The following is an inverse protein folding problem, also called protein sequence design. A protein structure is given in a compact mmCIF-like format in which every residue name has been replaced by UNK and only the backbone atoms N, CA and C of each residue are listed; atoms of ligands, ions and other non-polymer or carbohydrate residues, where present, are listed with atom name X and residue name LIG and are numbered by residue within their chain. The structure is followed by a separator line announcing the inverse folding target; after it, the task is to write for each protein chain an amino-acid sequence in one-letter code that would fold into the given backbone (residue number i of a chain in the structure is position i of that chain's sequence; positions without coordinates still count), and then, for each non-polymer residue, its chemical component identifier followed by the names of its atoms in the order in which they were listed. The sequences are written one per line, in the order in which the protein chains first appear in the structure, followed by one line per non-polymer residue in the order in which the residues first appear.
data_IF_176610023680
#
_entry.id   IF_176610023680
#
_cell.length_a   1.000
_cell.length_b   1.000
_cell.length_c   1.000
_cell.angle_alpha   90.00
_cell.angle_beta   90.00
_cell.angle_gamma   90.00
#
_symmetry.space_group_name_H-M   'P 1'
#
loop_
_entity.id
_entity.type
_entity.pdbx_description
1 polymer ?
#
# COMPACT_ATOMS: atom_id res chain seq x y z
N UNK A 1 21.77 -4.11 10.72
CA UNK A 1 22.32 -5.76 9.59
C UNK A 1 22.62 -4.89 8.39
N UNK A 2 24.17 -5.46 7.47
CA UNK A 2 24.69 -4.69 6.76
C UNK A 2 24.08 -4.88 5.36
N UNK A 3 23.58 -3.67 4.59
CA UNK A 3 22.79 -3.91 3.47
C UNK A 3 23.98 -3.54 1.94
N UNK A 4 25.00 -4.55 2.30
CA UNK A 4 25.60 -5.02 1.01
C UNK A 4 25.22 -6.62 0.91
N UNK A 5 25.08 -7.38 0.99
CA UNK A 5 24.90 -8.59 1.03
C UNK A 5 23.71 -9.17 -0.32
N UNK A 6 22.48 -8.34 -0.19
CA UNK A 6 21.47 -8.27 -1.50
C UNK A 6 22.00 -7.47 -2.62
N UNK A 7 22.93 -7.00 -3.01
CA UNK A 7 23.31 -5.57 -4.08
C UNK A 7 24.25 -6.51 -5.44
N UNK A 8 24.71 -7.48 -4.58
CA UNK A 8 25.36 -8.50 -5.53
C UNK A 8 25.66 -9.30 -6.56
N UNK A 9 24.27 -9.94 -6.02
CA UNK A 9 24.15 -11.37 -6.74
C UNK A 9 22.75 -11.53 -7.53
N UNK A 10 21.19 -10.55 -7.27
CA UNK A 10 20.77 -10.28 -8.29
C UNK A 10 20.00 -9.56 -8.88
N UNK A 11 19.68 -10.04 -10.20
CA UNK A 11 19.06 -8.79 -11.15
C UNK A 11 18.03 -7.85 -10.53
N UNK A 12 18.29 -6.29 -9.97
CA UNK A 12 17.98 -5.90 -9.20
C UNK A 12 16.33 -5.82 -9.64
N UNK A 13 15.90 -6.04 -10.55
CA UNK A 13 14.39 -6.05 -11.22
C UNK A 13 13.70 -6.87 -10.60
N UNK A 14 14.35 -9.02 -10.30
CA UNK A 14 13.47 -9.41 -9.60
C UNK A 14 13.17 -9.80 -8.00
N UNK A 15 14.25 -8.97 -7.73
CA UNK A 15 13.67 -8.96 -5.87
C UNK A 15 12.74 -8.47 -5.27
N UNK A 16 12.08 -7.59 -5.83
CA UNK A 16 10.42 -6.97 -5.33
C UNK A 16 9.65 -8.60 -6.19
N UNK A 17 9.22 -8.83 -6.71
CA UNK A 17 8.48 -10.21 -7.18
C UNK A 17 9.19 -11.21 -6.44
N UNK A 18 10.46 -11.57 -6.70
CA UNK A 18 10.98 -12.82 -5.86
C UNK A 18 10.68 -12.89 -4.20
N UNK A 19 10.46 -11.18 -3.43
CA UNK A 19 10.45 -11.35 -2.12
C UNK A 19 9.01 -11.72 -1.92
N UNK A 20 8.00 -11.39 -2.95
CA UNK A 20 6.76 -11.23 -2.51
C UNK A 20 5.59 -12.80 -2.88
N UNK A 21 6.65 -13.47 -3.65
CA UNK A 21 6.70 -15.41 -3.67
C UNK A 21 7.67 -15.72 -2.60
N UNK A 22 8.42 -15.13 -1.60
CA UNK A 22 9.52 -15.44 -0.79
C UNK A 22 8.20 -15.62 0.54
N UNK A 23 7.05 -14.31 0.07
CA UNK A 23 6.12 -13.92 1.30
C UNK A 23 6.48 -12.87 2.46
N UNK A 24 6.78 -12.00 1.47
CA UNK A 24 7.09 -10.97 2.02
C UNK A 24 5.99 -9.88 1.88
N UNK A 25 5.25 -9.38 2.92
CA UNK A 25 3.83 -8.55 2.51
C UNK A 25 4.39 -7.23 2.36
N UNK A 26 5.67 -6.08 2.55
CA UNK A 26 6.19 -5.09 2.52
C UNK A 26 7.80 -5.11 1.96
N UNK A 27 7.91 -4.30 0.84
CA UNK A 27 8.95 -4.11 0.52
C UNK A 27 9.77 -2.92 1.05
N UNK A 28 10.85 -2.92 1.99
CA UNK A 28 10.97 -1.71 2.54
C UNK A 28 12.16 -0.93 1.19
N UNK A 29 11.69 0.04 1.24
CA UNK A 29 13.30 0.72 0.56
C UNK A 29 14.00 0.20 -0.84
N UNK A 30 12.91 -0.11 -1.70
CA UNK A 30 13.13 -0.50 -3.11
C UNK A 30 14.76 0.21 -3.26
N UNK A 31 15.29 -0.16 -4.00
CA UNK A 31 16.21 0.49 -4.84
C UNK A 31 15.74 2.16 -5.81
N UNK A 32 15.18 1.34 -6.46
CA UNK A 32 14.01 1.63 -7.69
C UNK A 32 12.95 1.33 -7.33
N UNK A 33 11.67 2.46 -7.02
CA UNK A 33 10.63 2.65 -6.76
C UNK A 33 9.48 1.87 -8.27
N UNK A 34 9.83 2.74 -9.12
CA UNK A 34 9.56 2.52 -10.00
C UNK A 34 9.66 1.33 -11.24
N UNK A 35 10.63 0.90 -11.08
CA UNK A 35 11.07 -0.37 -11.63
C UNK A 35 10.24 -1.59 -10.81
N UNK A 36 10.52 -1.33 -9.31
CA UNK A 36 10.07 -2.41 -8.44
C UNK A 36 8.31 -2.40 -8.58
N UNK A 37 7.94 -1.79 -8.57
CA UNK A 37 5.87 -1.29 -9.21
C UNK A 37 6.16 -2.20 -10.30
N UNK A 38 6.61 -1.83 -11.43
CA UNK A 38 6.22 -2.38 -12.57
C UNK A 38 6.56 -3.59 -13.11
N UNK A 39 7.72 -4.08 -12.12
CA UNK A 39 8.18 -5.89 -12.24
C UNK A 39 7.09 -6.29 -11.58
N UNK A 40 6.65 -5.93 -10.49
CA UNK A 40 5.09 -6.47 -9.54
C UNK A 40 4.01 -6.49 -10.54
N UNK A 41 3.72 -5.70 -11.20
CA UNK A 41 2.47 -5.11 -11.97
C UNK A 41 2.70 -6.01 -13.20
N UNK A 42 4.07 -6.46 -13.66
CA UNK A 42 3.97 -7.37 -14.94
C UNK A 42 4.11 -8.67 -14.01
N UNK A 43 4.52 -9.26 -13.29
CA UNK A 43 4.55 -10.70 -12.59
C UNK A 43 2.90 -10.79 -12.17
N UNK A 44 2.11 -10.02 -11.65
CA UNK A 44 0.55 -10.11 -11.59
C UNK A 44 -0.07 -9.80 -12.69
N UNK A 45 -0.06 -9.49 -13.91
CA UNK A 45 -0.16 -9.45 -15.23
C UNK A 45 0.07 -10.67 -15.82
N UNK A 46 1.34 -11.49 -15.96
CA UNK A 46 1.65 -12.13 -16.52
C UNK A 46 1.24 -13.75 -15.68
N UNK A 47 1.12 -13.69 -14.93
CA UNK A 47 -0.04 -14.57 -13.37
C UNK A 47 1.12 -15.21 -13.32
N UNK A 48 2.79 -14.57 -12.50
CA UNK A 48 3.66 -15.21 -11.83
C UNK A 48 3.64 -15.03 -9.86
N UNK A 49 2.71 -13.73 -10.39
CA UNK A 49 1.71 -14.19 -8.38
C UNK A 49 0.79 -13.89 -9.26
N UNK A 50 -0.42 -13.97 -8.07
CA UNK A 50 -1.62 -14.04 -8.49
C UNK A 50 -2.20 -12.96 -7.39
N UNK A 51 -3.30 -12.33 -7.69
CA UNK A 51 -3.75 -11.40 -7.49
C UNK A 51 -3.83 -11.71 -5.82
N UNK A 52 -4.73 -12.88 -5.36
CA UNK A 52 -5.27 -12.85 -4.27
C UNK A 52 -4.02 -13.55 -3.19
N UNK A 53 -2.63 -13.68 -4.29
CA UNK A 53 -1.45 -13.27 -3.07
C UNK A 53 -1.59 -12.13 -2.82
N UNK A 54 -1.37 -10.85 -3.51
CA UNK A 54 -1.35 -9.52 -2.83
C UNK A 54 -2.67 -8.96 -2.34
N UNK A 55 -3.75 -9.36 -2.36
CA UNK A 55 -4.91 -8.94 -1.47
C UNK A 55 -4.59 -9.88 -0.11
N UNK A 56 -3.93 -10.70 0.50
CA UNK A 56 -3.49 -10.89 1.83
C UNK A 56 -2.38 -10.69 2.18
N UNK A 57 -1.35 -9.92 1.15
CA UNK A 57 -0.90 -8.39 2.22
C UNK A 57 -1.42 -7.58 2.44
N UNK A 58 -2.37 -7.08 1.46
CA UNK A 58 -3.29 -5.71 2.10
C UNK A 58 -4.16 -6.09 2.64
N UNK A 59 -4.53 -7.23 3.21
CA UNK A 59 -5.29 -7.68 4.20
C UNK A 59 -5.09 -7.62 6.01
N UNK A 60 -3.68 -7.95 5.27
CA UNK A 60 -2.92 -8.16 6.90
C UNK A 60 -2.18 -6.42 7.28
N UNK A 61 -1.76 -6.09 6.12
CA UNK A 61 -1.21 -4.74 6.23
C UNK A 61 -2.38 -4.02 6.76
N UNK A 62 -3.48 -3.81 6.18
CA UNK A 62 -5.01 -2.84 6.93
C UNK A 62 -5.46 -3.28 7.98
N UNK A 63 -5.59 -4.58 8.27
CA UNK A 63 -5.70 -5.60 9.73
C UNK A 63 -4.62 -4.84 10.91
N UNK A 64 -3.33 -4.45 10.56
CA UNK A 64 -2.72 -3.49 11.46
C UNK A 64 -2.86 -2.61 11.54
N UNK A 65 -2.82 -2.13 10.30
CA UNK A 65 -3.48 -0.33 10.69
C UNK A 65 -4.93 -0.23 11.62
N UNK A 66 -5.62 -0.90 11.09
CA UNK A 66 -6.54 -0.88 11.82
C UNK A 66 -6.33 -1.04 13.39
N UNK A 67 -5.97 -2.32 13.55
CA UNK A 67 -5.52 -2.56 15.07
C UNK A 67 -4.88 -1.39 15.98
N UNK A 68 -3.96 -0.35 15.05
CA UNK A 68 -3.10 0.28 15.56
C UNK A 68 -3.66 1.62 15.86
N UNK A 69 -5.19 2.11 15.08
CA UNK A 69 -5.90 3.11 15.66
C UNK A 69 -5.65 4.21 14.54
N UNK A 70 -4.86 3.38 13.01
CA UNK A 70 -4.39 4.12 12.56
C UNK A 70 -5.36 4.84 11.36
N UNK A 71 -6.66 4.54 11.21
CA UNK A 71 -7.96 5.04 11.33
C UNK A 71 -8.62 6.00 11.88
N UNK A 72 -8.31 6.17 12.77
CA UNK A 72 -9.53 6.90 13.89
C UNK A 72 -9.82 7.95 13.18
N UNK A 73 -9.01 8.99 13.02
CA UNK A 73 -8.74 10.36 12.81
C UNK A 73 -9.67 10.26 11.60
N UNK A 74 -9.66 9.43 10.58
CA UNK A 74 -10.51 9.55 8.90
C UNK A 74 -12.03 9.35 9.67
N UNK A 75 -12.59 8.27 10.60
CA UNK A 75 -14.48 8.28 10.93
C UNK A 75 -14.28 9.67 11.48
N UNK A 76 -13.73 10.94 11.96
CA UNK A 76 -14.11 12.06 12.99
C UNK A 76 -14.67 13.25 11.76
N UNK A 77 -13.98 12.59 10.36
CA UNK A 77 -14.32 13.81 9.43
C UNK A 77 -15.10 13.70 8.24
N UNK A 78 -15.99 12.60 8.80
CA UNK A 78 -17.42 12.42 8.03
C UNK A 78 -18.43 12.57 8.15
N UNK A 79 -18.60 13.18 9.66
CA UNK A 79 -20.13 13.99 10.39
C UNK A 79 -20.20 15.10 10.34
N UNK A 80 -19.15 16.03 9.80
CA UNK A 80 -19.06 17.30 9.92
C UNK A 80 -19.22 17.94 8.58
N UNK A 81 -20.09 17.09 7.66
CA UNK A 81 -21.09 17.73 6.09
C UNK A 81 -22.53 18.11 6.40
N UNK A 82 -23.09 18.21 7.65
CA UNK A 82 -24.42 19.04 7.61
C UNK A 82 -25.00 19.54 8.50
N UNK A 83 -24.28 20.97 8.39
CA UNK A 83 -24.36 22.22 8.92
C UNK A 83 -24.34 23.46 7.97
N UNK A 84 -24.60 22.74 6.48
CA UNK A 84 -24.94 24.54 6.17
C UNK A 84 -26.24 24.53 5.26
N UNK A 85 -27.57 23.92 5.83
CA UNK A 85 -28.65 24.49 5.26
C UNK A 85 -29.39 25.12 6.35
N UNK A 86 -29.73 26.18 6.38
CA UNK A 86 -31.13 27.42 6.39
C UNK A 86 -30.87 28.21 7.66
N UNK A 87 -30.24 29.70 6.88
CA UNK A 87 -30.93 30.88 7.46
C UNK A 87 -30.94 31.83 6.58
N UNK A 88 -31.85 31.73 5.73
CA UNK A 88 -33.01 32.74 5.22
C UNK A 88 -32.94 34.32 5.51
N UNK A 89 -32.50 34.68 4.25
CA UNK A 89 -33.57 36.06 3.76
C UNK A 89 -33.12 37.56 5.27
N UNK A 90 -33.28 38.18 4.34
CA UNK A 90 -33.32 40.32 4.24
C UNK A 90 -32.73 40.57 4.72
N UNK A 91 -31.60 41.76 4.26
CA UNK A 91 -32.81 42.75 3.86
C UNK A 91 -32.10 43.90 3.41
N UNK A 92 -32.39 44.31 2.20
CA UNK A 92 -32.48 45.46 1.28
C UNK A 92 -31.56 46.65 1.26
#
# INVERSE_FOLDING_TARGET
MSAKCITENYVKREIAVNAIIAGADIILMPYDLDEAYDSVLKAVEDGKISEARIDKSVERILWLKVKNHLFDDYAQKSDDTSKDTDSDSSES
#
